data_IF_845452624539
#
_entry.id   IF_845452624539
#
_cell.length_a   1.000
_cell.length_b   1.000
_cell.length_c   1.000
_cell.angle_alpha   90.00
_cell.angle_beta   90.00
_cell.angle_gamma   90.00
#
_symmetry.space_group_name_H-M   'P 1'
#
loop_
_entity.id
_entity.type
_entity.pdbx_description
1 polymer ?
#
# COMPACT_ATOMS: atom_id res chain seq x y z
N UNK A 1 -11.27 9.40 16.09
CA UNK A 1 -11.24 9.11 14.60
C UNK A 1 -9.48 8.42 14.71
N UNK A 2 -9.99 7.26 14.79
CA UNK A 2 -8.49 6.24 14.78
C UNK A 2 -7.15 6.51 13.86
N UNK A 3 -7.26 6.97 13.11
CA UNK A 3 -6.68 7.81 11.76
C UNK A 3 -5.84 9.10 12.37
N UNK A 4 -6.35 9.75 13.30
CA UNK A 4 -5.21 10.63 13.65
C UNK A 4 -4.65 10.31 15.12
N UNK A 5 -5.09 9.04 15.79
CA UNK A 5 -4.36 7.85 16.58
C UNK A 5 -3.13 7.15 15.55
N UNK A 6 -2.86 7.74 14.18
CA UNK A 6 -1.41 6.55 13.71
C UNK A 6 -1.69 5.61 13.25
N UNK A 7 -3.47 5.00 13.45
CA UNK A 7 -4.05 3.44 13.03
C UNK A 7 -4.33 4.06 11.71
N UNK A 8 -3.85 2.84 10.87
CA UNK A 8 -3.49 2.69 9.63
C UNK A 8 -4.69 1.30 9.42
N UNK A 9 -5.31 1.08 7.83
CA UNK A 9 -5.99 0.22 7.45
C UNK A 9 -5.20 -1.16 7.56
N UNK A 10 -5.80 -2.44 8.06
CA UNK A 10 -5.15 -3.40 7.45
C UNK A 10 -5.33 -4.44 6.68
N UNK A 11 -4.44 -4.92 5.55
CA UNK A 11 -5.31 -6.06 4.77
C UNK A 11 -5.58 -7.21 5.53
N UNK A 12 -6.40 -7.95 4.57
CA UNK A 12 -6.96 -9.41 4.82
C UNK A 12 -5.89 -10.18 3.98
N UNK A 13 -5.20 -9.89 3.29
CA UNK A 13 -4.85 -10.31 2.59
C UNK A 13 -3.08 -9.97 2.40
N UNK A 14 -1.85 -10.57 1.41
CA UNK A 14 -0.78 -10.16 1.59
C UNK A 14 -0.48 -9.45 -0.18
N UNK A 15 0.17 -8.46 0.37
CA UNK A 15 0.20 -7.14 -0.75
C UNK A 15 1.67 -7.47 -1.12
N UNK A 16 1.63 -7.44 -2.40
CA UNK A 16 3.55 -7.35 -2.61
C UNK A 16 4.22 -6.46 -1.76
N UNK A 17 5.46 -6.87 -1.18
CA UNK A 17 6.33 -6.22 -0.49
C UNK A 17 6.47 -4.78 -1.01
N UNK A 18 6.84 -4.74 -2.17
CA UNK A 18 7.34 -3.42 -2.70
C UNK A 18 6.21 -2.84 -3.06
N UNK A 19 4.77 -2.89 -2.92
CA UNK A 19 3.59 -2.27 -3.11
C UNK A 19 2.98 -1.97 -1.43
N UNK A 20 3.26 -2.53 -0.73
CA UNK A 20 3.29 -2.19 0.52
C UNK A 20 3.96 -0.92 1.40
N UNK A 21 4.90 -1.15 0.77
CA UNK A 21 5.65 -0.15 1.06
C UNK A 21 5.87 1.56 0.68
N UNK A 22 5.51 1.06 -0.90
CA UNK A 22 4.65 2.78 -1.39
C UNK A 22 3.39 3.20 -0.51
N UNK A 23 2.92 2.44 -0.17
CA UNK A 23 1.08 2.77 0.52
C UNK A 23 1.72 3.36 2.37
N UNK A 24 2.76 2.67 2.99
CA UNK A 24 3.64 3.11 4.27
C UNK A 24 3.95 4.40 3.92
N UNK A 25 4.80 4.59 2.69
CA UNK A 25 5.03 5.66 2.30
C UNK A 25 4.38 6.96 2.21
N UNK A 26 3.38 6.59 1.29
CA UNK A 26 2.23 8.00 1.21
C UNK A 26 1.42 8.66 2.43
N UNK A 27 1.45 7.29 3.51
CA UNK A 27 0.46 8.00 4.28
C UNK A 27 1.17 8.00 5.95
N UNK A 28 2.50 8.00 5.76
CA UNK A 28 3.69 8.56 6.77
C UNK A 28 3.08 9.58 7.54
N UNK A 29 3.53 9.89 8.85
CA UNK A 29 3.01 10.85 9.63
C UNK A 29 4.08 11.91 9.48
N UNK A 30 4.90 12.18 8.90
CA UNK A 30 5.97 13.08 8.17
C UNK A 30 5.81 13.54 6.68
N UNK A 31 5.21 14.48 6.60
CA UNK A 31 4.85 14.90 5.19
C UNK A 31 6.19 14.85 4.60
N UNK A 32 7.54 14.96 4.95
CA UNK A 32 8.77 14.98 4.39
C UNK A 32 8.69 14.07 3.60
N UNK A 33 8.46 12.97 4.39
CA UNK A 33 8.83 11.45 4.07
C UNK A 33 7.95 10.65 2.95
N UNK A 34 7.05 11.31 3.02
CA UNK A 34 5.79 11.36 1.81
C UNK A 34 6.02 11.59 0.23
N UNK A 35 6.08 10.62 -0.72
CA UNK A 35 6.53 11.37 -2.04
C UNK A 35 5.14 12.42 -2.34
N UNK A 36 6.06 13.18 -3.30
CA UNK A 36 5.32 13.70 -4.35
C UNK A 36 4.42 13.06 -5.27
N UNK A 37 3.60 14.05 -5.70
CA UNK A 37 2.55 13.04 -6.63
C UNK A 37 3.05 12.45 -8.15
N UNK A 38 4.25 13.67 -8.65
CA UNK A 38 5.30 13.09 -9.59
C UNK A 38 6.17 12.08 -9.27
N UNK A 39 6.63 11.88 -7.85
CA UNK A 39 7.55 10.88 -7.86
C UNK A 39 6.79 9.31 -7.66
N UNK A 40 5.77 9.49 -7.30
CA UNK A 40 4.93 8.72 -6.69
C UNK A 40 4.04 8.02 -8.17
N UNK A 41 4.33 8.60 -9.11
CA UNK A 41 3.46 8.44 -10.54
C UNK A 41 4.99 7.72 -10.80
N UNK A 42 5.96 8.25 -11.04
CA UNK A 42 7.18 7.40 -11.84
C UNK A 42 7.62 6.25 -11.33
N UNK A 43 7.39 5.89 -9.74
CA UNK A 43 7.40 4.67 -9.07
C UNK A 43 6.24 3.71 -10.14
N UNK A 44 4.97 4.45 -9.66
CA UNK A 44 4.23 3.48 -10.30
C UNK A 44 4.02 3.16 -12.06
N UNK A 45 4.83 4.08 -12.68
CA UNK A 45 5.09 3.73 -13.93
C UNK A 45 6.29 2.52 -14.13
N UNK A 46 7.34 2.92 -13.22
CA UNK A 46 8.58 1.95 -13.43
C UNK A 46 8.12 0.60 -13.10
N UNK A 47 7.37 0.60 -11.84
CA UNK A 47 6.94 -0.78 -11.54
C UNK A 47 5.82 -1.61 -12.26
N UNK A 48 5.33 -0.67 -13.35
CA UNK A 48 4.24 -1.66 -14.19
C UNK A 48 5.14 -1.73 -15.54
N UNK A 49 6.15 -0.84 -16.02
CA UNK A 49 7.17 -1.41 -17.20
C UNK A 49 7.61 -2.78 -16.20
N UNK A 50 8.53 -2.62 -15.11
CA UNK A 50 9.55 -3.96 -14.50
C UNK A 50 8.50 -5.02 -14.47
N UNK A 51 7.29 -5.06 -14.21
CA UNK A 51 6.17 -5.89 -14.67
C UNK A 51 6.13 -6.58 -16.09
N UNK A 52 6.01 -5.56 -16.55
CA UNK A 52 5.62 -5.73 -18.08
C UNK A 52 6.58 -6.51 -19.05
N UNK A 53 7.86 -6.46 -18.30
CA UNK A 53 9.04 -6.79 -19.24
C UNK A 53 8.86 -8.20 -19.69
N UNK A 54 8.08 -8.04 -21.17
CA UNK A 54 7.54 -9.03 -22.20
C UNK A 54 9.36 -8.98 -23.31
N UNK A 55 10.35 -8.07 -22.87
CA UNK A 55 11.26 -8.06 -24.04
C UNK A 55 12.35 -9.34 -24.05
N UNK A 56 12.70 -10.39 -23.38
CA UNK A 56 13.64 -11.53 -23.60
C UNK A 56 13.63 -11.93 -22.20
N UNK A 57 13.25 -12.65 -21.66
CA UNK A 57 13.99 -14.12 -21.33
C UNK A 57 13.91 -13.50 -19.58
N UNK A 58 13.35 -12.70 -18.89
CA UNK A 58 13.48 -12.53 -17.44
C UNK A 58 11.67 -12.80 -16.66
N UNK A 59 11.65 -14.08 -16.25
CA UNK A 59 10.58 -14.16 -15.20
C UNK A 59 11.09 -13.54 -13.92
N UNK A 60 12.28 -12.85 -13.83
CA UNK A 60 12.62 -12.86 -12.64
C UNK A 60 12.54 -11.68 -11.89
N UNK A 61 11.68 -10.27 -12.12
CA UNK A 61 11.75 -9.38 -11.82
C UNK A 61 11.00 -9.23 -10.33
N UNK A 62 11.94 -8.36 -9.48
CA UNK A 62 11.46 -8.18 -8.36
C UNK A 62 9.97 -8.50 -7.77
N UNK A 63 9.26 -7.72 -8.53
CA UNK A 63 8.09 -7.37 -8.24
C UNK A 63 7.24 -8.96 -8.73
N UNK A 64 7.43 -9.41 -9.96
CA UNK A 64 7.08 -10.93 -10.07
C UNK A 64 6.95 -11.62 -8.78
N UNK A 65 8.29 -11.56 -8.47
CA UNK A 65 8.54 -12.83 -7.59
C UNK A 65 7.70 -12.53 -6.20
N UNK A 66 7.36 -11.46 -5.80
CA UNK A 66 6.79 -10.85 -4.69
C UNK A 66 5.34 -11.33 -4.88
N UNK A 67 4.61 -10.38 -6.31
CA UNK A 67 3.46 -10.99 -6.84
C UNK A 67 3.23 -12.35 -6.38
N UNK A 68 3.74 -13.46 -7.02
CA UNK A 68 3.78 -14.69 -7.38
C UNK A 68 3.53 -15.45 -5.76
N UNK A 69 4.49 -14.95 -4.62
CA UNK A 69 4.55 -15.71 -3.25
C UNK A 69 3.24 -14.74 -2.78
N UNK A 70 3.02 -13.71 -2.83
CA UNK A 70 2.05 -12.90 -2.07
C UNK A 70 0.21 -13.66 -2.56
N UNK A 71 0.21 -14.42 -3.72
CA UNK A 71 -0.92 -15.33 -4.58
C UNK A 71 -0.64 -16.63 -4.31
N UNK A 72 0.42 -17.23 -3.87
CA UNK A 72 0.84 -18.04 -3.12
C UNK A 72 -0.03 -18.47 -1.54
N UNK A 73 0.58 -17.36 -1.17
CA UNK A 73 -0.41 -16.70 0.05
C UNK A 73 -1.39 -16.37 0.48
N UNK A 74 -2.07 -15.80 -0.63
CA UNK A 74 -3.59 -15.88 -0.54
C UNK A 74 -4.24 -16.40 -1.23
N UNK A 75 -4.12 -17.47 -2.03
CA UNK A 75 -4.57 -18.94 -2.76
C UNK A 75 -5.33 -19.25 -1.21
N UNK A 76 -4.19 -19.58 -0.47
CA UNK A 76 -4.00 -20.71 1.11
C UNK A 76 -5.33 -19.69 2.27
N UNK A 77 -5.28 -18.38 1.69
CA UNK A 77 -6.09 -17.52 2.82
C UNK A 77 -7.23 -17.45 1.95
N UNK A 78 -7.69 -18.14 0.78
CA UNK A 78 -8.97 -18.10 -0.09
C UNK A 78 -9.82 -19.26 0.52
N UNK A 79 -8.91 -20.28 0.96
CA UNK A 79 -9.69 -21.40 1.22
C UNK A 79 -10.45 -20.95 3.09
N UNK A 80 -10.30 -19.70 3.35
CA UNK A 80 -11.13 -19.39 4.48
C UNK A 80 -11.83 -18.23 4.69
N UNK A 81 -11.89 -17.71 3.27
CA UNK A 81 -12.76 -16.33 2.89
C UNK A 81 -13.51 -16.53 1.99
N UNK A 82 -14.71 -16.34 1.27
CA UNK A 82 -15.62 -16.84 0.24
C UNK A 82 -14.96 -16.04 -1.07
N UNK A 83 -14.40 -16.51 -2.01
CA UNK A 83 -13.58 -16.14 -3.00
C UNK A 83 -14.45 -14.99 -3.50
N UNK A 84 -13.18 -13.44 -3.25
CA UNK A 84 -13.41 -13.04 -4.41
C UNK A 84 -13.66 -13.07 -5.48
N UNK A 85 -14.87 -13.14 -5.73
CA UNK A 85 -15.78 -13.48 -7.14
C UNK A 85 -15.88 -12.09 -8.15
N UNK A 86 -14.83 -11.60 -9.03
CA UNK A 86 -14.95 -11.11 -9.72
C UNK A 86 -16.67 -10.45 -10.16
N UNK A 87 -16.76 -9.63 -9.64
CA UNK A 87 -18.13 -8.81 -9.95
C UNK A 87 -18.48 -8.00 -9.35
N UNK A 88 -18.40 -7.81 -7.94
CA UNK A 88 -18.90 -6.71 -7.31
C UNK A 88 -18.22 -6.47 -5.83
N UNK A 89 -17.54 -5.16 -6.05
CA UNK A 89 -17.29 -4.47 -5.17
C UNK A 89 -17.93 -3.77 -4.29
N UNK A 90 -18.62 -4.60 -3.26
CA UNK A 90 -19.57 -3.77 -2.72
C UNK A 90 -19.16 -3.20 -1.58
N UNK A 91 -18.90 -1.12 -2.06
CA UNK A 91 -18.63 -0.29 -1.40
C UNK A 91 -19.63 0.10 0.03
N UNK A 92 -19.54 -0.11 0.83
CA UNK A 92 -20.52 0.21 2.22
C UNK A 92 -19.87 1.32 2.43
N UNK A 93 -20.68 2.49 2.24
CA UNK A 93 -20.71 3.99 2.45
C UNK A 93 -20.14 3.80 4.61
N UNK A 94 -19.32 4.38 4.99
CA UNK A 94 -19.65 4.26 6.21
C UNK A 94 -20.99 5.28 6.96
N UNK A 95 -21.78 5.40 7.45
CA UNK A 95 -23.15 6.14 7.90
C UNK A 95 -22.86 7.59 8.49
N UNK A 96 -21.43 7.57 8.28
CA UNK A 96 -20.96 8.90 8.76
C UNK A 96 -19.77 9.89 7.72
N UNK A 97 -19.95 9.50 6.81
CA UNK A 97 -19.18 9.60 5.54
C UNK A 97 -19.85 10.48 4.78
N UNK A 98 -19.04 11.93 4.52
CA UNK A 98 -19.82 12.84 3.73
C UNK A 98 -18.84 13.22 2.68
N UNK A 99 -19.22 12.93 1.54
CA UNK A 99 -18.95 13.04 0.18
C UNK A 99 -18.95 14.28 -0.68
N UNK A 100 -19.70 15.20 0.53
CA UNK A 100 -20.09 16.86 -0.29
C UNK A 100 -18.63 17.73 0.65
N UNK A 101 -18.30 18.53 -0.02
CA UNK A 101 -17.22 19.57 0.86
C UNK A 101 -17.57 20.02 2.02
N UNK A 102 -16.95 20.13 3.13
CA UNK A 102 -17.36 20.69 4.58
C UNK A 102 -16.29 21.49 5.32
N UNK A 103 -16.39 22.57 5.60
CA UNK A 103 -15.73 23.02 6.40
C UNK A 103 -14.81 21.71 7.86
N UNK A 104 -13.74 21.47 7.89
CA UNK A 104 -13.22 20.76 8.78
C UNK A 104 -12.81 21.36 10.17
N UNK A 105 -13.25 21.13 11.92
CA UNK A 105 -12.92 21.41 12.87
C UNK A 105 -11.74 20.48 12.95
N UNK A 106 -10.17 21.35 13.31
CA UNK A 106 -8.85 20.94 13.45
C UNK A 106 -8.68 20.89 15.26
N UNK A 107 -9.13 21.61 15.73
CA UNK A 107 -9.10 22.21 17.37
C UNK A 107 -9.32 20.63 17.86
N UNK A 108 -7.84 20.61 18.71
CA UNK A 108 -7.51 19.78 19.58
C UNK A 108 -7.45 17.75 18.44
N UNK A 109 -6.39 17.82 17.51
CA UNK A 109 -6.40 16.81 17.16
C UNK A 109 -4.63 16.43 17.75
N UNK A 110 -4.52 15.39 18.21
CA UNK A 110 -3.05 14.95 18.55
C UNK A 110 -2.18 14.81 17.62
N UNK A 111 -0.83 15.16 17.71
CA UNK A 111 0.36 14.94 17.09
C UNK A 111 0.09 13.87 15.95
N UNK A 112 0.72 14.19 14.71
CA UNK A 112 0.52 12.75 13.21
C UNK A 112 1.73 11.40 14.25
N UNK A 113 1.23 10.44 14.02
CA UNK A 113 2.03 9.25 15.20
C UNK A 113 1.74 8.33 13.60
N UNK A 114 3.17 7.25 13.41
CA UNK A 114 2.80 6.57 12.95
C UNK A 114 2.52 4.80 14.04
N UNK A 115 1.60 5.00 14.36
CA UNK A 115 1.41 3.93 15.60
C UNK A 115 1.08 2.87 14.87
N UNK A 116 2.18 1.63 14.91
CA UNK A 116 2.53 0.27 13.89
C UNK A 116 1.86 -0.40 15.15
N UNK A 117 0.30 -0.73 15.59
CA UNK A 117 0.21 -1.77 16.00
C UNK A 117 -0.07 -2.91 15.19
N UNK A 118 1.40 -3.34 15.30
CA UNK A 118 1.56 -4.36 14.09
C UNK A 118 1.48 -6.22 14.51
N UNK A 119 -0.17 -6.63 14.69
CA UNK A 119 -1.27 -7.26 14.57
C UNK A 119 -2.15 -7.72 13.28
N UNK A 120 -1.15 -8.27 12.35
CA UNK A 120 -1.44 -8.36 11.10
C UNK A 120 -0.41 -9.33 10.43
N UNK A 121 -0.69 -10.15 9.19
CA UNK A 121 0.71 -10.67 8.07
C UNK A 121 1.86 -10.12 8.46
N UNK A 122 2.90 -10.66 9.26
CA UNK A 122 3.96 -10.74 8.94
C UNK A 122 4.55 -10.02 8.09
N UNK A 123 5.19 -8.38 7.41
CA UNK A 123 6.21 -8.19 6.46
C UNK A 123 7.33 -8.12 7.04
N UNK A 124 8.31 -8.70 6.09
CA UNK A 124 10.24 -8.60 6.33
C UNK A 124 10.53 -7.03 6.54
N UNK A 125 10.86 -6.98 7.60
CA UNK A 125 11.90 -5.71 7.73
C UNK A 125 13.05 -5.65 7.22
N UNK A 126 13.78 -6.45 6.91
CA UNK A 126 15.04 -6.81 5.82
C UNK A 126 14.42 -6.45 4.37
N UNK A 127 13.72 -6.01 3.95
CA UNK A 127 13.01 -5.63 2.13
C UNK A 127 12.95 -4.04 2.42
N UNK A 128 12.97 -3.37 3.46
CA UNK A 128 12.45 -2.18 3.65
C UNK A 128 13.34 -0.85 2.24
N UNK A 129 12.62 -1.12 1.23
CA UNK A 129 13.23 -0.53 0.12
C UNK A 129 13.72 0.76 0.39
N UNK A 130 14.48 1.61 0.21
CA UNK A 130 14.79 2.80 0.60
C UNK A 130 15.00 3.75 -0.66
N UNK A 131 13.43 4.39 -1.00
CA UNK A 131 13.20 5.14 -2.35
C UNK A 131 14.10 6.42 -2.39
N UNK A 132 14.61 6.92 -1.86
CA UNK A 132 15.55 8.26 -1.76
C UNK A 132 16.64 7.39 -2.71
N UNK A 133 17.12 6.46 -2.75
CA UNK A 133 18.20 5.84 -3.27
C UNK A 133 18.34 5.19 -4.47
N UNK A 134 16.64 5.39 -5.09
CA UNK A 134 16.41 5.34 -6.80
C UNK A 134 16.39 6.66 -7.41
N UNK A 135 18.50 6.87 -7.90
CA UNK A 135 18.41 7.73 -8.69
C UNK A 135 16.84 7.84 -10.27
N UNK A 136 16.47 8.64 -9.83
CA UNK A 136 15.70 8.85 -11.30
C UNK A 136 15.90 10.21 -11.84
N UNK A 137 16.96 9.79 -12.93
CA UNK A 137 17.62 11.36 -13.50
C UNK A 137 16.05 11.65 -14.39
N UNK A 138 16.24 12.78 -14.49
CA UNK A 138 14.98 13.85 -14.96
C UNK A 138 15.33 13.62 -16.51
#
# INVERSE_FOLDING_TARGET
>A
MKICQGLRPKSNYKIPQLIFDIINQCWDADPLKRPNAGKLQSLMSKLYWDFLDIAGDKSDSVINKQANEADEINKKLSFSLPLISIGTISYETHPQAVYTSRLLDFKNLPEPDNNDDLLGIEYSESIKVDFTKLDIAN
#
